data_IF_849393366646
#
_entry.id   IF_849393366646
#
_cell.length_a   1.000
_cell.length_b   1.000
_cell.length_c   1.000
_cell.angle_alpha   90.00
_cell.angle_beta   90.00
_cell.angle_gamma   90.00
#
_symmetry.space_group_name_H-M   'P 1'
#
loop_
_entity.id
_entity.type
_entity.pdbx_description
1 polymer ?
#
# COMPACT_ATOMS: atom_id res chain seq x y z
N UNK A 1 6.87 2.59 7.64
CA UNK A 1 6.26 1.86 7.69
C UNK A 1 7.24 0.66 7.42
N UNK A 2 7.97 0.18 6.33
CA UNK A 2 9.05 -0.93 6.36
C UNK A 2 9.27 -1.23 7.83
N UNK A 3 9.93 -0.33 8.78
CA UNK A 3 9.95 -0.95 10.27
C UNK A 3 9.03 -1.54 10.97
N UNK A 4 7.66 -1.33 10.57
CA UNK A 4 6.64 -1.98 11.39
C UNK A 4 6.26 -3.66 10.63
N UNK A 5 6.75 -3.12 9.54
CA UNK A 5 6.76 -4.70 8.51
C UNK A 5 7.34 -5.51 9.41
N UNK A 6 8.87 -5.43 9.43
CA UNK A 6 9.83 -6.00 10.14
C UNK A 6 9.22 -6.12 11.71
N UNK A 7 9.04 -5.77 12.62
CA UNK A 7 8.11 -5.56 13.63
C UNK A 7 7.34 -7.06 13.63
N UNK A 8 6.42 -6.39 12.60
CA UNK A 8 5.55 -8.27 12.86
C UNK A 8 5.87 -8.72 11.96
N UNK A 9 7.38 -9.20 11.31
CA UNK A 9 7.57 -10.02 9.98
C UNK A 9 6.90 -10.54 9.35
N UNK A 10 6.11 -9.81 8.66
CA UNK A 10 5.10 -9.30 7.26
C UNK A 10 6.82 -8.73 5.91
N UNK A 11 6.06 -9.78 5.05
CA UNK A 11 7.46 -9.82 3.63
C UNK A 11 7.13 -8.30 3.45
N UNK A 12 7.44 -7.79 3.36
CA UNK A 12 7.54 -6.25 2.70
C UNK A 12 8.05 -6.79 1.36
N UNK A 13 7.13 -6.50 0.08
CA UNK A 13 7.62 -6.86 -1.02
C UNK A 13 7.64 -5.24 -2.16
N UNK A 14 7.04 -4.85 -1.64
CA UNK A 14 7.37 -3.37 -2.02
C UNK A 14 6.61 -1.98 -1.49
N UNK A 15 7.12 -1.28 -1.87
CA UNK A 15 6.80 0.19 -1.13
C UNK A 15 6.99 1.30 -1.66
N UNK A 16 6.23 2.26 -2.11
CA UNK A 16 6.34 3.38 -2.64
C UNK A 16 5.19 4.83 -2.03
N UNK A 17 5.99 5.35 -1.80
CA UNK A 17 5.39 6.64 -0.81
C UNK A 17 5.41 7.70 -1.87
N UNK A 18 4.08 8.53 -2.32
CA UNK A 18 3.97 9.41 -2.94
C UNK A 18 3.62 10.93 -2.01
N UNK A 19 3.35 11.93 -2.57
CA UNK A 19 2.96 13.23 -2.15
C UNK A 19 1.82 12.91 -1.52
N UNK A 20 0.73 11.79 -2.12
CA UNK A 20 -0.65 12.34 -1.91
C UNK A 20 -1.25 10.46 -1.05
N UNK A 21 -0.80 9.56 -1.54
CA UNK A 21 -0.90 8.43 -1.74
C UNK A 21 0.54 7.29 -1.29
N UNK A 22 0.35 5.96 -0.87
CA UNK A 22 1.30 5.32 -0.62
C UNK A 22 0.62 3.77 -1.20
N UNK A 23 2.08 3.14 -1.64
CA UNK A 23 1.39 1.64 -2.08
C UNK A 23 2.64 1.00 -1.34
N UNK A 24 1.74 -0.21 -0.76
CA UNK A 24 2.37 -1.22 -0.26
C UNK A 24 1.95 -2.68 -0.70
N UNK A 25 2.94 -3.60 -0.80
CA UNK A 25 2.71 -4.89 -1.19
C UNK A 25 3.71 -5.68 -0.21
N UNK A 26 2.61 -7.08 0.85
CA UNK A 26 3.07 -7.40 1.74
C UNK A 26 2.44 -8.52 1.60
N UNK A 27 3.33 -9.76 1.51
CA UNK A 27 2.99 -11.10 1.16
C UNK A 27 3.10 -11.97 2.72
N UNK A 28 2.80 -13.21 2.77
CA UNK A 28 2.44 -13.84 3.55
C UNK A 28 2.01 -13.08 5.33
N UNK A 29 1.07 -12.11 5.16
CA UNK A 29 0.28 -11.38 6.00
C UNK A 29 -0.11 -12.81 7.17
N UNK A 30 0.24 -12.25 8.56
CA UNK A 30 -0.95 -13.37 9.25
C UNK A 30 -2.33 -12.80 9.94
N UNK A 31 -2.58 -11.24 9.56
CA UNK A 31 -3.89 -11.11 9.48
C UNK A 31 -4.65 -10.26 8.48
N UNK A 32 -5.85 -9.93 8.57
CA UNK A 32 -6.22 -9.18 7.47
C UNK A 32 -5.92 -8.20 7.01
N UNK A 33 -6.15 -7.28 5.39
CA UNK A 33 -5.61 -6.17 5.06
C UNK A 33 -6.42 -4.88 5.80
N UNK A 34 -7.22 -5.01 5.97
CA UNK A 34 -7.99 -4.23 7.11
C UNK A 34 -7.34 -3.59 8.19
N UNK A 35 -6.93 -4.78 9.01
CA UNK A 35 -5.55 -4.45 10.08
C UNK A 35 -4.35 -4.24 9.57
N UNK A 36 -3.91 -4.55 8.52
CA UNK A 36 -2.57 -4.29 8.23
C UNK A 36 -2.47 -2.55 7.65
N UNK A 37 -3.62 -2.26 6.71
CA UNK A 37 -3.59 -0.64 6.58
C UNK A 37 -4.11 -0.21 7.59
N UNK A 38 -4.57 0.01 8.76
CA UNK A 38 -4.81 0.27 10.18
C UNK A 38 -3.81 0.74 10.71
N UNK A 39 -2.69 -0.26 10.88
CA UNK A 39 -1.49 -0.27 11.82
C UNK A 39 -0.49 0.32 10.93
N UNK A 40 -0.51 0.21 9.95
CA UNK A 40 0.68 0.82 9.01
C UNK A 40 0.34 2.60 8.63
N UNK A 41 -1.17 2.87 8.81
CA UNK A 41 -1.44 4.49 9.03
C UNK A 41 -0.94 4.58 10.35
N UNK A 42 -1.51 4.07 11.23
CA UNK A 42 -1.18 4.12 12.91
C UNK A 42 0.13 4.76 12.95
N UNK A 43 0.85 3.22 12.43
CA UNK A 43 2.49 3.83 12.92
C UNK A 43 3.06 4.92 11.99
N UNK A 44 2.96 5.23 10.86
CA UNK A 44 3.26 6.21 10.34
C UNK A 44 2.89 7.74 10.60
N UNK A 45 1.47 7.74 10.88
CA UNK A 45 1.26 9.35 11.90
C UNK A 45 1.53 8.91 12.79
N UNK A 46 2.34 7.85 13.76
CA UNK A 46 3.05 8.40 14.75
C UNK A 46 4.40 8.61 14.50
N UNK A 47 5.00 8.17 13.63
CA UNK A 47 6.72 8.61 13.07
C UNK A 47 6.47 10.19 12.50
N UNK A 48 5.88 10.04 11.99
CA UNK A 48 5.36 11.79 11.12
C UNK A 48 5.21 12.79 12.44
N UNK A 49 4.68 12.18 13.40
CA UNK A 49 4.21 13.18 14.00
C UNK A 49 6.09 13.58 15.42
N UNK A 50 6.89 12.24 15.63
CA UNK A 50 7.57 12.13 16.19
C UNK A 50 8.95 12.68 15.71
N UNK A 51 8.35 13.15 13.90
CA UNK A 51 10.01 13.93 13.59
C UNK A 51 9.50 15.20 13.12
N UNK A 52 7.68 15.84 13.73
CA UNK A 52 7.21 17.43 13.59
C UNK A 52 7.07 17.46 12.16
N UNK A 53 6.42 16.52 11.59
CA UNK A 53 6.44 16.85 9.84
C UNK A 53 4.88 17.14 9.84
N UNK A 54 4.02 16.81 10.90
CA UNK A 54 2.43 16.87 10.88
C UNK A 54 2.10 17.26 12.32
N UNK A 55 1.06 18.57 12.23
CA UNK A 55 0.70 18.53 13.72
C UNK A 55 0.02 17.20 14.67
N UNK A 56 0.34 17.91 15.47
CA UNK A 56 -0.51 16.78 16.58
C UNK A 56 -2.04 16.39 16.46
N UNK A 57 -2.67 17.35 16.11
CA UNK A 57 -4.09 16.92 15.59
C UNK A 57 -4.43 17.03 14.33
N UNK A 58 -3.56 17.17 13.52
CA UNK A 58 -3.81 17.12 11.86
C UNK A 58 -4.13 15.61 11.57
N UNK A 59 -5.09 15.02 10.58
CA UNK A 59 -5.63 14.11 9.68
C UNK A 59 -4.39 13.73 8.87
N UNK A 60 -3.65 13.08 8.82
CA UNK A 60 -2.86 12.72 8.11
C UNK A 60 -3.28 11.71 6.90
N UNK A 61 -4.31 11.04 6.81
CA UNK A 61 -4.75 9.83 6.22
C UNK A 61 -6.04 9.75 5.81
N UNK A 62 -6.77 9.13 4.60
CA UNK A 62 -8.04 9.24 4.63
C UNK A 62 -8.68 7.92 5.42
N UNK A 63 -9.71 7.49 5.82
CA UNK A 63 -10.86 6.70 6.49
C UNK A 63 -9.91 5.40 6.05
N UNK A 64 -10.30 4.88 4.59
CA UNK A 64 -10.57 3.83 3.74
C UNK A 64 -9.04 3.61 3.07
N UNK A 65 -8.78 2.03 2.82
CA UNK A 65 -7.72 2.23 2.09
C UNK A 65 -7.49 1.16 1.15
N UNK A 66 -7.33 0.97 -0.44
CA UNK A 66 -7.37 -0.09 -1.41
C UNK A 66 -6.84 -1.01 -0.76
N UNK A 67 -7.67 -2.54 -1.08
CA UNK A 67 -7.13 -3.76 -0.05
C UNK A 67 -7.41 -4.21 -1.37
N UNK A 68 -6.41 -5.05 -2.15
CA UNK A 68 -6.08 -6.47 -3.15
C UNK A 68 -5.90 -7.75 -2.51
N UNK A 69 -6.11 -8.91 -2.85
CA UNK A 69 -5.85 -10.30 -2.41
C UNK A 69 -4.99 -10.47 -3.99
N UNK A 70 -3.39 -10.96 -3.59
CA UNK A 70 -3.14 -11.27 -5.01
C UNK A 70 -2.78 -12.75 -5.06
N UNK A 71 -3.73 -13.56 -5.42
CA UNK A 71 -3.73 -15.05 -5.52
C UNK A 71 -3.96 -15.31 -6.70
N UNK A 72 -4.05 -14.56 -7.84
CA UNK A 72 -3.45 -14.86 -9.04
C UNK A 72 -2.24 -14.98 -9.51
N UNK A 73 -2.28 -16.19 -10.42
CA UNK A 73 -0.39 -16.42 -11.20
C UNK A 73 0.39 -14.82 -11.80
N UNK A 74 1.20 -14.43 -11.03
CA UNK A 74 1.42 -13.56 -12.13
C UNK A 74 1.24 -12.37 -10.86
N UNK A 75 0.23 -12.18 -9.93
CA UNK A 75 -0.36 -11.03 -9.71
C UNK A 75 0.07 -10.25 -8.67
N UNK A 76 1.16 -11.01 -8.03
CA UNK A 76 2.10 -10.60 -7.01
C UNK A 76 3.21 -9.83 -7.94
N UNK A 77 4.02 -10.54 -8.94
CA UNK A 77 4.79 -9.75 -9.66
C UNK A 77 4.56 -8.65 -10.27
N UNK A 78 2.97 -8.82 -10.85
CA UNK A 78 2.66 -7.16 -11.93
C UNK A 78 2.31 -6.08 -10.43
N UNK A 79 2.14 -6.44 -9.44
CA UNK A 79 1.76 -5.43 -7.95
C UNK A 79 2.60 -4.90 -7.81
N UNK A 80 3.85 -5.49 -7.34
CA UNK A 80 5.28 -5.24 -7.45
C UNK A 80 5.89 -3.89 -8.18
N UNK A 81 5.82 -4.65 -9.73
CA UNK A 81 6.22 -3.51 -10.71
C UNK A 81 5.61 -2.57 -11.02
N UNK A 82 4.03 -2.08 -10.70
CA UNK A 82 3.23 -1.53 -10.51
C UNK A 82 3.95 -0.36 -9.56
N UNK A 83 4.01 -1.36 -8.33
CA UNK A 83 4.26 -0.11 -7.52
C UNK A 83 5.35 0.42 -7.10
N UNK A 84 6.73 -0.24 -7.71
CA UNK A 84 7.58 0.40 -7.69
C UNK A 84 8.19 1.21 -9.08
N UNK A 85 7.53 0.73 -9.99
CA UNK A 85 7.78 1.85 -11.40
C UNK A 85 6.44 2.69 -12.36
N UNK A 86 5.55 2.31 -12.18
CA UNK A 86 4.33 2.80 -12.63
C UNK A 86 3.24 3.80 -12.13
N UNK A 87 3.83 4.16 -10.98
CA UNK A 87 2.89 5.54 -10.32
C UNK A 87 2.54 6.96 -10.86
N UNK A 88 3.88 7.55 -11.47
CA UNK A 88 3.73 8.71 -12.21
C UNK A 88 3.20 8.89 -13.38
N UNK A 89 3.06 7.98 -14.17
CA UNK A 89 2.94 7.96 -16.00
C UNK A 89 2.28 6.78 -15.86
N UNK A 90 0.82 6.28 -15.54
CA UNK A 90 -0.06 5.19 -16.19
C UNK A 90 -0.12 4.86 -17.52
N UNK A 91 0.34 3.69 -18.02
CA UNK A 91 0.04 3.93 -19.53
C UNK A 91 -1.87 4.26 -19.83
N UNK A 92 -1.74 4.94 -21.05
CA UNK A 92 -2.92 4.81 -21.84
C UNK A 92 -3.90 3.58 -21.89
N UNK A 93 -4.90 4.42 -20.82
CA UNK A 93 -6.18 3.57 -20.35
C UNK A 93 -6.25 3.22 -18.84
N UNK A 94 -4.91 3.72 -18.05
CA UNK A 94 -4.96 3.14 -16.75
C UNK A 94 -5.35 4.29 -15.78
N UNK A 95 -6.05 4.75 -16.18
CA UNK A 95 -7.18 5.58 -14.92
C UNK A 95 -8.46 4.86 -14.82
N UNK A 96 -8.46 4.41 -13.69
CA UNK A 96 -9.35 3.40 -13.46
C UNK A 96 -10.91 3.40 -14.10
N UNK A 97 -10.88 2.48 -14.78
CA UNK A 97 -11.72 1.29 -14.35
C UNK A 97 -11.28 -0.28 -14.44
N UNK A 98 -10.25 -1.06 -15.22
CA UNK A 98 -10.07 -2.19 -14.70
C UNK A 98 -8.80 -2.72 -14.95
N UNK A 99 -7.65 -1.85 -13.96
CA UNK A 99 -6.19 -2.40 -14.04
C UNK A 99 -6.22 -3.69 -13.22
N UNK A 100 -7.37 -3.69 -12.66
CA UNK A 100 -7.60 -4.94 -11.73
C UNK A 100 -7.32 -6.48 -12.66
N UNK A 101 -8.65 -6.01 -13.51
CA UNK A 101 -9.03 -6.99 -14.46
C UNK A 101 -7.39 -7.32 -14.80
N UNK A 102 -6.85 -6.27 -15.74
CA UNK A 102 -5.69 -6.52 -16.85
C UNK A 102 -3.96 -7.01 -15.77
N UNK A 103 -4.08 -6.92 -15.08
CA UNK A 103 -2.76 -7.50 -13.74
C UNK A 103 -3.05 -8.53 -13.20
N UNK A 104 -4.37 -9.03 -13.17
CA UNK A 104 -5.09 -10.25 -12.09
C UNK A 104 -4.69 -9.61 -10.57
N UNK A 105 -5.54 -8.12 -10.40
CA UNK A 105 -5.75 -7.81 -9.18
C UNK A 105 -7.00 -7.55 -8.70
N UNK A 106 -7.69 -8.75 -8.51
CA UNK A 106 -9.17 -8.70 -8.17
C UNK A 106 -9.11 -8.26 -6.71
N UNK A 107 -9.83 -6.92 -6.77
CA UNK A 107 -11.00 -6.44 -5.04
C UNK A 107 -11.95 -7.88 -4.89
N UNK A 108 -11.73 -7.88 -3.44
CA UNK A 108 -13.71 -8.23 -3.53
C UNK A 108 -14.81 -7.74 -3.46
#
# INVERSE_FOLDING_TARGET
MSDHCRLRQWDLRALAVRSNHVHVVIAAPTIKPELIVKQLKEWGTRKLREHRIVGMSQHVWADHGSTIYLFESGSLENAIRYVLEMQDDPPEGHGRPDWQAMYGLRGR
#
